data_IF_418503962709
#
_entry.id   IF_418503962709
#
_cell.length_a   1.000
_cell.length_b   1.000
_cell.length_c   1.000
_cell.angle_alpha   90.00
_cell.angle_beta   90.00
_cell.angle_gamma   90.00
#
_symmetry.space_group_name_H-M   'P 1'
#
loop_
_entity.id
_entity.type
_entity.pdbx_description
1 polymer ?
#
# COMPACT_ATOMS: atom_id res chain seq x y z
N UNK A 1 -11.96 -21.97 7.71
CA UNK A 1 -12.16 -21.04 6.80
C UNK A 1 -11.46 -20.19 5.71
N UNK A 2 -11.92 -20.36 4.43
CA UNK A 2 -11.20 -20.07 3.28
C UNK A 2 -10.66 -18.45 3.56
N UNK A 3 -9.18 -18.49 3.26
CA UNK A 3 -8.62 -16.95 2.88
C UNK A 3 -9.38 -16.11 2.57
N UNK A 4 -9.24 -14.82 2.80
CA UNK A 4 -10.31 -14.10 1.69
C UNK A 4 -9.31 -13.55 0.74
N UNK A 5 -8.97 -12.77 -0.42
CA UNK A 5 -8.43 -12.43 -1.36
C UNK A 5 -7.67 -11.80 -0.71
N UNK A 6 -7.51 -10.78 0.32
CA UNK A 6 -6.84 -10.03 0.92
C UNK A 6 -5.34 -10.91 1.76
N UNK A 7 -6.33 -11.63 2.22
CA UNK A 7 -5.11 -12.65 3.17
C UNK A 7 -4.56 -13.48 2.26
N UNK A 8 -5.01 -13.72 1.04
CA UNK A 8 -3.85 -14.41 -0.37
C UNK A 8 -2.89 -13.17 -0.53
N UNK A 9 -3.16 -12.16 -0.95
CA UNK A 9 -2.06 -10.86 -1.03
C UNK A 9 -1.27 -10.79 -0.19
N UNK A 10 -1.80 -10.82 0.82
CA UNK A 10 -0.51 -10.59 2.00
C UNK A 10 0.25 -11.46 2.22
N UNK A 11 -0.37 -13.35 1.92
CA UNK A 11 0.55 -14.06 2.19
C UNK A 11 1.21 -13.97 1.20
N UNK A 12 1.18 -13.72 -0.14
CA UNK A 12 2.02 -13.41 -1.57
C UNK A 12 3.10 -12.46 -0.93
N UNK A 13 2.45 -11.26 -0.70
CA UNK A 13 3.70 -9.85 -0.67
C UNK A 13 4.46 -10.54 0.66
N UNK A 14 4.08 -11.07 2.14
CA UNK A 14 5.21 -11.66 3.05
C UNK A 14 5.63 -13.08 2.82
N UNK A 15 5.51 -13.57 1.52
CA UNK A 15 6.03 -14.91 1.76
C UNK A 15 7.32 -15.25 2.13
N UNK A 16 8.62 -14.88 1.72
CA UNK A 16 9.86 -14.87 2.38
C UNK A 16 10.54 -13.73 3.18
N UNK A 17 9.25 -12.94 4.30
CA UNK A 17 9.34 -12.19 5.20
C UNK A 17 9.62 -12.55 6.68
N UNK A 18 10.30 -12.52 7.24
CA UNK A 18 10.81 -13.07 8.76
C UNK A 18 10.90 -11.95 9.36
N UNK A 19 9.41 -11.81 10.31
CA UNK A 19 9.11 -10.68 11.03
C UNK A 19 8.86 -9.28 10.25
N UNK A 20 8.73 -8.15 11.44
CA UNK A 20 8.35 -6.92 10.76
C UNK A 20 9.28 -6.09 9.96
N UNK A 21 10.02 -5.81 10.12
CA UNK A 21 11.04 -5.22 8.98
C UNK A 21 10.73 -5.77 7.70
N UNK A 22 11.35 -7.15 7.88
CA UNK A 22 10.83 -7.72 6.34
C UNK A 22 9.73 -7.71 5.98
N UNK A 23 8.65 -7.75 6.39
CA UNK A 23 7.42 -8.02 5.95
C UNK A 23 6.89 -6.34 5.83
N UNK A 24 7.29 -4.87 6.05
CA UNK A 24 7.56 -3.47 5.25
C UNK A 24 7.90 -3.92 4.46
N UNK A 25 9.22 -4.02 4.15
CA UNK A 25 9.89 -4.08 3.51
C UNK A 25 9.39 -4.69 2.10
N UNK A 26 8.99 -6.06 2.23
CA UNK A 26 8.24 -6.82 1.47
C UNK A 26 6.95 -5.80 0.56
N UNK A 27 6.11 -5.20 1.37
CA UNK A 27 5.01 -4.34 0.99
C UNK A 27 5.85 -3.17 0.47
N UNK A 28 6.42 -2.61 0.76
CA UNK A 28 7.52 -1.30 0.44
C UNK A 28 8.33 -1.65 -1.34
N UNK A 29 8.52 -3.34 -1.84
CA UNK A 29 9.15 -3.43 -2.86
C UNK A 29 8.03 -3.84 -3.83
N UNK A 30 6.96 -4.32 -3.38
CA UNK A 30 5.52 -4.75 -4.17
C UNK A 30 5.06 -2.75 -4.92
N UNK A 31 5.16 -2.29 -3.77
CA UNK A 31 4.35 -1.09 -4.15
C UNK A 31 5.33 0.11 -5.18
N UNK A 32 6.56 -0.60 -5.09
CA UNK A 32 7.80 0.22 -5.84
C UNK A 32 7.69 -0.21 -7.16
N UNK A 33 7.30 -1.51 -7.60
CA UNK A 33 7.47 -2.43 -8.59
C UNK A 33 6.09 -2.18 -9.34
N UNK A 34 5.01 -2.33 -8.28
CA UNK A 34 3.67 -1.73 -9.18
C UNK A 34 2.70 -1.12 -9.27
N UNK A 35 3.39 0.29 -8.27
CA UNK A 35 2.81 1.66 -8.67
C UNK A 35 3.44 2.27 -9.88
N UNK A 36 2.82 2.69 -10.93
CA UNK A 36 3.38 3.66 -11.77
C UNK A 36 3.21 5.26 -10.98
N UNK A 37 4.39 5.52 -11.17
CA UNK A 37 5.18 7.03 -9.99
C UNK A 37 5.07 8.00 -11.33
N UNK A 38 4.27 9.36 -11.15
CA UNK A 38 3.65 9.67 -10.04
C UNK A 38 2.02 9.36 -9.96
N UNK A 39 1.44 8.76 -8.72
CA UNK A 39 0.53 8.25 -8.57
C UNK A 39 -0.60 9.31 -8.11
N UNK A 40 -2.23 9.65 -8.61
CA UNK A 40 -2.52 10.18 -7.72
C UNK A 40 -3.47 9.66 -6.68
N UNK A 41 -3.91 9.85 -5.73
CA UNK A 41 -4.01 9.58 -4.29
C UNK A 41 -5.17 10.66 -3.81
N UNK A 42 -5.69 10.08 -2.55
CA UNK A 42 -6.09 11.65 -1.73
C UNK A 42 -5.94 11.58 -0.15
N UNK A 43 -5.75 11.98 0.43
CA UNK A 43 -5.79 12.35 2.12
C UNK A 43 -6.44 13.17 2.53
N UNK A 44 -7.38 12.29 3.24
CA UNK A 44 -8.49 13.04 3.84
C UNK A 44 -9.09 13.56 2.78
N UNK A 45 -9.48 13.03 1.66
CA UNK A 45 -10.50 13.84 0.92
C UNK A 45 -9.77 14.80 0.03
N UNK A 46 -8.88 14.89 0.58
CA UNK A 46 -7.89 16.12 -0.75
C UNK A 46 -7.14 15.55 -1.62
N UNK A 47 -6.97 15.79 -2.78
CA UNK A 47 -6.29 15.16 -3.75
C UNK A 47 -4.78 15.70 -3.69
N UNK A 48 -3.88 14.53 -3.65
CA UNK A 48 -2.38 14.89 -3.73
C UNK A 48 -1.91 13.52 -4.97
N UNK A 49 -0.55 14.13 -5.29
CA UNK A 49 0.57 13.38 -6.20
C UNK A 49 1.21 12.71 -4.99
N UNK A 50 1.17 11.27 -5.11
CA UNK A 50 2.38 10.10 -4.28
C UNK A 50 3.44 9.96 -6.00
N UNK A 51 4.52 10.16 -4.97
CA UNK A 51 5.67 10.92 -5.92
C UNK A 51 7.03 9.55 -5.08
N UNK A 52 6.76 9.31 -4.37
CA UNK A 52 7.74 7.99 -3.73
C UNK A 52 7.18 7.18 -2.59
N UNK A 53 7.55 6.22 -2.02
CA UNK A 53 7.46 5.40 -0.75
C UNK A 53 8.92 5.00 -0.25
N UNK A 54 8.58 5.06 1.09
CA UNK A 54 9.60 5.03 1.79
C UNK A 54 9.30 3.75 3.25
N UNK A 55 9.93 3.52 3.77
CA UNK A 55 9.94 2.31 5.04
C UNK A 55 11.51 3.28 5.98
N UNK A 56 11.32 3.33 7.65
CA UNK A 56 12.04 3.58 8.21
C UNK A 56 12.43 2.70 9.43
N UNK A 57 10.93 2.22 10.22
CA UNK A 57 11.21 1.50 11.47
C UNK A 57 9.43 1.18 11.31
N UNK A 58 9.99 0.16 12.00
CA UNK A 58 8.07 -0.81 12.50
C UNK A 58 6.69 0.38 13.02
N UNK A 59 7.51 1.27 13.83
CA UNK A 59 6.39 2.34 14.97
C UNK A 59 5.96 3.27 13.85
N UNK A 60 6.49 3.96 12.90
CA UNK A 60 6.32 4.30 11.62
C UNK A 60 5.23 3.61 10.44
N UNK A 61 5.75 2.63 10.03
CA UNK A 61 5.15 1.62 9.20
C UNK A 61 6.04 2.69 7.60
N UNK A 62 4.90 2.19 6.70
CA UNK A 62 5.71 2.35 5.33
C UNK A 62 4.46 3.91 5.27
N UNK A 63 6.00 5.42 4.51
CA UNK A 63 5.46 6.35 4.65
C UNK A 63 5.55 6.94 2.98
N UNK A 64 4.83 7.67 2.28
CA UNK A 64 4.48 8.42 1.07
C UNK A 64 5.15 9.43 0.93
N UNK A 65 5.98 9.72 0.09
CA UNK A 65 5.74 11.47 -0.20
C UNK A 65 4.87 11.89 -1.18
N UNK A 66 4.02 12.94 -0.98
CA UNK A 66 3.36 13.26 -1.15
C UNK A 66 2.86 14.77 -1.89
N UNK A 67 2.85 15.16 -3.10
CA UNK A 67 2.99 16.75 -4.05
C UNK A 67 1.75 17.43 -3.04
N UNK A 68 1.15 17.71 -2.06
CA UNK A 68 -0.18 18.28 -2.28
C UNK A 68 -0.38 19.64 -3.11
N UNK A 69 -1.75 20.27 -2.64
CA UNK A 69 -2.03 21.86 -3.52
C UNK A 69 -1.17 22.48 -3.15
N UNK A 70 -0.68 22.86 -1.66
CA UNK A 70 0.60 23.89 -0.71
C UNK A 70 1.85 23.39 -0.88
N UNK A 71 2.00 22.24 -0.65
CA UNK A 71 3.60 21.99 0.01
C UNK A 71 3.52 20.68 -0.48
N UNK A 72 5.24 19.95 -0.66
CA UNK A 72 5.28 18.50 -0.47
C UNK A 72 5.61 18.05 1.14
N UNK A 73 5.17 16.92 0.90
CA UNK A 73 5.38 16.05 2.58
C UNK A 73 5.44 14.81 3.03
N UNK A 74 5.43 14.27 3.25
CA UNK A 74 5.97 12.50 3.98
C UNK A 74 4.37 12.35 4.86
N UNK A 75 3.63 11.48 4.64
CA UNK A 75 2.24 11.29 5.13
C UNK A 75 2.33 9.68 5.49
N UNK A 76 1.66 8.91 6.29
CA UNK A 76 1.72 7.62 6.32
C UNK A 76 0.94 6.93 5.25
N UNK A 77 1.58 5.88 4.34
CA UNK A 77 0.96 5.32 3.41
C UNK A 77 -0.71 4.87 4.01
N UNK A 78 -1.08 4.19 4.92
CA UNK A 78 -2.02 3.79 5.55
C UNK A 78 -3.53 4.95 5.37
N UNK A 79 -3.09 6.07 5.41
CA UNK A 79 -3.87 7.26 5.68
C UNK A 79 -3.83 7.92 4.23
N UNK A 80 -3.33 7.31 3.39
CA UNK A 80 -4.04 7.39 1.44
C UNK A 80 -5.26 6.81 0.98
N UNK A 81 -5.74 7.33 -0.06
CA UNK A 81 -6.72 6.73 -0.79
C UNK A 81 -6.10 6.64 -1.92
N UNK A 82 -6.31 5.62 -2.55
CA UNK A 82 -5.77 5.29 -4.36
C UNK A 82 -7.17 4.96 -4.67
N UNK A 83 -7.28 5.63 -5.84
CA UNK A 83 -8.28 4.85 -7.34
C UNK A 83 -8.67 3.60 -7.23
N UNK A 84 -9.63 3.09 -6.64
CA UNK A 84 -9.79 1.76 -6.38
C UNK A 84 -10.01 0.29 -7.34
N UNK A 85 -9.78 1.02 -8.81
CA UNK A 85 -9.44 0.71 -10.17
C UNK A 85 -7.75 0.64 -10.20
N UNK A 86 -6.79 0.62 -9.17
CA UNK A 86 -6.00 0.56 -9.11
C UNK A 86 -4.62 -0.73 -8.60
N UNK A 87 -3.43 -1.00 -8.99
CA UNK A 87 -3.32 -1.98 -8.59
C UNK A 87 -2.45 -1.59 -7.04
N UNK A 88 -2.47 -0.28 -6.80
CA UNK A 88 -1.84 -0.06 -6.37
C UNK A 88 -2.69 0.48 -4.79
N UNK A 89 -3.83 0.54 -5.43
CA UNK A 89 -5.00 0.24 -4.49
C UNK A 89 -5.15 -0.56 -3.67
N UNK A 90 -5.11 -1.83 -4.41
CA UNK A 90 -5.49 -3.47 -3.87
C UNK A 90 -4.08 -3.81 -3.11
N UNK A 91 -3.29 -3.36 -3.29
CA UNK A 91 -1.61 -3.24 -2.30
C UNK A 91 -1.89 -2.75 -1.10
N UNK A 92 -2.44 -1.35 -1.25
CA UNK A 92 -2.51 -0.75 -0.16
C UNK A 92 -3.60 -1.35 0.72
N UNK A 93 -5.04 -1.67 0.40
CA UNK A 93 -5.71 -2.60 1.01
C UNK A 93 -5.13 -3.71 2.12
N UNK A 94 -4.48 -4.22 0.80
CA UNK A 94 -3.42 -5.71 1.55
C UNK A 94 -2.88 -4.63 2.83
N UNK A 95 -2.19 -3.96 2.58
CA UNK A 95 -1.20 -3.36 3.64
C UNK A 95 -1.90 -2.85 5.06
N UNK A 96 -2.87 -1.87 4.69
CA UNK A 96 -4.04 -2.05 5.63
C UNK A 96 -4.73 -3.30 6.50
N UNK A 97 -5.09 -3.83 5.76
CA UNK A 97 -5.37 -5.06 6.65
C UNK A 97 -4.52 -6.16 7.28
N UNK A 98 -3.23 -6.13 6.59
CA UNK A 98 -1.71 -6.47 7.36
C UNK A 98 -1.72 -5.74 8.52
N UNK A 99 -2.22 -4.44 9.06
CA UNK A 99 -1.78 -4.07 9.66
C UNK A 99 -3.36 -3.76 10.88
N UNK A 100 -4.12 -4.28 10.29
CA UNK A 100 -5.29 -4.58 11.43
C UNK A 100 -6.66 -3.26 10.98
N UNK A 101 -6.31 -2.76 10.46
CA UNK A 101 -7.00 -1.36 9.39
C UNK A 101 -8.05 -1.65 8.53
N UNK A 102 -9.21 -1.36 8.56
CA UNK A 102 -10.20 -1.42 7.64
C UNK A 102 -9.58 -1.11 6.49
N UNK A 103 -9.98 -2.29 5.32
CA UNK A 103 -9.29 -1.97 4.03
C UNK A 103 -9.94 -1.56 3.12
N UNK A 104 -9.07 -0.43 2.37
CA UNK A 104 -9.44 0.48 1.51
C UNK A 104 -8.83 0.39 -0.02
N UNK A 105 -9.53 0.56 -1.15
CA UNK A 105 -10.65 -0.42 -1.08
C UNK A 105 -10.72 -1.98 -0.33
N UNK A 106 -12.17 -2.00 -0.37
CA UNK A 106 -12.38 -3.63 0.00
C UNK A 106 -12.90 -4.50 -0.87
N UNK A 107 -12.37 -4.41 -2.16
CA UNK A 107 -12.83 -5.61 -3.20
C UNK A 107 -11.22 -5.72 -4.00
N UNK A 108 -11.29 -6.61 -4.03
CA UNK A 108 -10.11 -7.27 -5.12
C UNK A 108 -10.37 -6.96 -6.46
N UNK A 109 -8.89 -6.31 -7.36
CA UNK A 109 -8.83 -6.81 -8.68
C UNK A 109 -9.01 -8.30 -8.85
N UNK A 110 -9.87 -9.01 -9.72
CA UNK A 110 -10.01 -10.12 -10.30
C UNK A 110 -8.36 -10.62 -11.04
N UNK A 111 -7.59 -9.81 -11.19
CA UNK A 111 -6.42 -9.87 -12.37
C UNK A 111 -4.99 -9.72 -12.00
N UNK A 112 -4.99 -9.51 -10.56
CA UNK A 112 -3.55 -9.39 -9.77
C UNK A 112 -2.83 -10.56 -9.77
N UNK A 113 -1.65 -10.69 -10.27
CA UNK A 113 -1.11 -12.24 -10.00
C UNK A 113 0.55 -11.40 -10.04
N UNK A 114 1.31 -11.69 -8.50
CA UNK A 114 2.77 -10.67 -8.66
C UNK A 114 2.79 -12.16 -6.75
N UNK A 115 3.98 -12.28 -6.99
CA UNK A 115 5.29 -12.25 -8.03
C UNK A 115 4.92 -13.35 -9.03
N UNK A 116 5.54 -12.99 -10.40
CA UNK A 116 5.14 -13.76 -11.19
C UNK A 116 5.79 -14.78 -11.56
#
# INVERSE_FOLDING_TARGET
>A
MEPSDLDRVVEAVVVDAYGDDEEYVAFLTVLQEETQLPAAATLLGVPVTVTGFDYTDPARGLIATCRGPRETGEVSLADLAFPPDTVTAWIHAAYRHHLGLPPFPARPRPEWNWPA
#
